data_IF_483258879310
#
_entry.id   IF_483258879310
#
_cell.length_a   1.000
_cell.length_b   1.000
_cell.length_c   1.000
_cell.angle_alpha   90.00
_cell.angle_beta   90.00
_cell.angle_gamma   90.00
#
_symmetry.space_group_name_H-M   'P 1'
#
loop_
_entity.id
_entity.type
_entity.pdbx_description
1 polymer ?
#
# COMPACT_ATOMS: atom_id res chain seq x y z
N UNK A 1 11.49 -21.60 7.92
CA UNK A 1 11.69 -22.21 9.73
C UNK A 1 10.78 -23.94 8.75
N UNK A 2 11.58 -25.25 8.58
CA UNK A 2 11.34 -26.09 8.13
C UNK A 2 10.10 -27.10 8.71
N UNK A 3 9.00 -27.35 8.28
CA UNK A 3 7.91 -27.28 8.76
C UNK A 3 8.20 -29.16 8.91
N UNK A 4 8.29 -29.54 10.57
CA UNK A 4 8.32 -30.91 10.23
C UNK A 4 7.20 -32.22 10.50
N UNK A 5 7.18 -32.51 9.11
CA UNK A 5 6.07 -32.50 8.44
C UNK A 5 5.22 -34.13 9.13
N UNK A 6 6.55 -35.19 10.28
CA UNK A 6 5.72 -36.66 10.84
C UNK A 6 6.35 -36.25 12.33
N UNK A 7 5.25 -36.35 12.52
CA UNK A 7 4.37 -36.10 13.85
C UNK A 7 5.20 -37.31 15.46
N UNK A 8 4.44 -38.25 14.49
CA UNK A 8 4.91 -40.34 14.66
C UNK A 8 6.43 -40.29 14.83
N UNK A 9 7.04 -39.46 14.17
CA UNK A 9 9.10 -39.45 14.22
C UNK A 9 9.21 -38.85 15.03
N UNK A 10 8.96 -37.83 14.69
CA UNK A 10 9.61 -36.54 15.81
C UNK A 10 9.27 -37.32 17.06
N UNK A 11 8.25 -37.62 17.67
CA UNK A 11 7.85 -38.91 18.99
C UNK A 11 8.48 -39.97 19.14
N UNK A 12 9.24 -40.45 18.14
CA UNK A 12 9.83 -41.66 18.71
C UNK A 12 11.34 -41.53 18.54
N UNK A 13 12.08 -40.48 17.92
CA UNK A 13 12.92 -40.03 18.03
C UNK A 13 13.40 -39.10 19.61
N UNK A 14 12.35 -38.62 19.85
CA UNK A 14 12.34 -37.65 21.33
C UNK A 14 12.89 -38.83 22.50
N UNK A 15 11.80 -39.50 22.34
CA UNK A 15 11.64 -40.67 23.14
C UNK A 15 13.23 -41.76 23.16
N UNK A 16 13.77 -41.98 22.33
CA UNK A 16 14.83 -43.08 21.75
C UNK A 16 16.26 -42.15 22.32
N UNK A 17 16.24 -40.64 22.18
CA UNK A 17 17.09 -39.74 22.84
C UNK A 17 16.80 -39.57 23.95
N UNK A 18 15.47 -39.46 25.08
CA UNK A 18 15.53 -39.76 26.15
C UNK A 18 16.12 -41.30 27.03
N UNK A 19 16.37 -42.18 26.54
CA UNK A 19 16.67 -43.27 26.77
C UNK A 19 18.28 -43.15 26.47
N UNK A 20 18.92 -42.52 25.94
CA UNK A 20 20.45 -42.99 25.36
C UNK A 20 21.01 -43.26 24.06
N UNK A 21 20.18 -44.03 23.80
CA UNK A 21 20.22 -44.99 22.27
C UNK A 21 20.87 -43.90 21.17
N UNK A 22 20.76 -43.13 21.18
CA UNK A 22 21.21 -42.34 19.85
C UNK A 22 21.85 -40.91 20.26
N UNK A 23 22.45 -40.44 19.28
CA UNK A 23 23.29 -39.35 19.23
C UNK A 23 22.46 -38.14 18.87
N UNK A 24 22.26 -36.76 19.46
CA UNK A 24 21.49 -35.89 18.96
C UNK A 24 21.36 -35.23 17.08
N UNK A 25 22.80 -35.58 16.61
CA UNK A 25 23.32 -35.47 15.30
C UNK A 25 22.25 -36.06 14.80
N UNK A 26 22.70 -37.59 14.67
CA UNK A 26 21.83 -38.58 13.89
C UNK A 26 20.57 -38.87 14.12
N UNK A 27 19.96 -37.88 15.33
CA UNK A 27 18.40 -38.05 15.28
C UNK A 27 17.72 -36.42 14.44
N UNK A 28 18.71 -35.72 14.82
CA UNK A 28 18.56 -34.50 13.98
C UNK A 28 18.53 -34.52 12.10
N UNK A 29 19.55 -35.75 11.71
CA UNK A 29 19.13 -35.65 10.29
C UNK A 29 18.52 -36.43 9.56
N UNK A 30 17.87 -37.77 10.85
CA UNK A 30 16.92 -38.41 10.41
C UNK A 30 15.28 -37.74 10.61
N UNK A 31 15.16 -36.96 10.76
CA UNK A 31 14.38 -35.58 10.46
C UNK A 31 14.27 -34.17 10.20
N UNK A 32 15.65 -34.10 9.09
CA UNK A 32 15.77 -33.29 8.02
C UNK A 32 15.72 -31.62 8.73
N UNK A 33 16.24 -31.87 10.30
CA UNK A 33 16.35 -30.52 10.92
C UNK A 33 17.64 -30.35 11.59
N UNK A 34 18.00 -28.88 12.02
CA UNK A 34 19.67 -28.91 12.52
C UNK A 34 19.14 -29.42 14.03
N UNK A 35 20.38 -30.04 14.45
CA UNK A 35 20.72 -30.34 15.91
C UNK A 35 20.41 -29.11 16.77
N UNK A 36 20.75 -28.02 16.42
CA UNK A 36 20.05 -26.97 16.99
C UNK A 36 18.17 -26.70 17.81
N UNK A 37 17.57 -27.48 16.22
CA UNK A 37 16.21 -27.24 16.74
C UNK A 37 15.85 -28.13 17.05
N UNK A 38 16.62 -29.74 16.93
CA UNK A 38 15.74 -31.19 17.32
C UNK A 38 16.57 -30.53 19.19
N UNK A 39 17.69 -29.98 19.54
CA UNK A 39 17.56 -29.71 21.24
C UNK A 39 16.46 -28.85 21.46
N UNK A 40 15.78 -27.60 20.99
CA UNK A 40 14.69 -27.25 21.54
C UNK A 40 13.64 -27.62 21.76
N UNK A 41 12.80 -28.81 20.55
CA UNK A 41 12.23 -29.81 20.75
C UNK A 41 12.28 -30.81 22.05
N UNK A 42 13.44 -31.08 22.05
CA UNK A 42 13.73 -32.24 23.41
C UNK A 42 13.20 -31.44 24.59
N UNK A 43 13.82 -30.02 24.76
CA UNK A 43 13.77 -29.08 25.72
C UNK A 43 12.43 -28.94 26.15
N UNK A 44 11.44 -28.73 25.33
CA UNK A 44 10.04 -28.20 25.29
C UNK A 44 9.46 -29.48 25.34
N UNK A 45 9.76 -30.91 25.13
CA UNK A 45 8.97 -31.88 25.66
C UNK A 45 9.43 -32.50 26.96
N UNK A 46 10.69 -32.25 27.67
CA UNK A 46 10.81 -32.69 28.95
C UNK A 46 10.11 -31.65 29.65
N UNK A 47 10.18 -30.25 29.31
CA UNK A 47 9.67 -29.56 30.30
C UNK A 47 7.49 -29.59 30.21
N UNK A 48 7.36 -30.03 29.00
CA UNK A 48 5.76 -29.58 28.79
C UNK A 48 5.20 -31.64 29.53
N UNK A 49 6.43 -32.52 29.57
CA UNK A 49 5.61 -33.70 29.23
C UNK A 49 5.01 -34.22 28.40
N UNK A 50 4.68 -33.48 27.07
CA UNK A 50 3.51 -33.68 25.88
C UNK A 50 4.26 -33.19 25.18
N UNK A 51 3.54 -33.82 23.68
CA UNK A 51 4.24 -33.18 22.14
C UNK A 51 4.11 -31.72 22.06
N UNK A 52 5.36 -31.15 21.68
CA UNK A 52 5.35 -29.76 21.41
C UNK A 52 4.28 -29.33 20.53
N UNK A 53 3.77 -28.15 20.18
CA UNK A 53 3.02 -28.19 19.15
C UNK A 53 3.89 -27.18 18.54
N UNK A 54 4.32 -28.19 17.21
CA UNK A 54 4.94 -27.42 15.53
C UNK A 54 3.83 -26.95 14.99
N UNK A 55 3.71 -26.03 14.31
CA UNK A 55 3.54 -25.15 13.15
C UNK A 55 2.26 -24.61 13.56
N UNK A 56 1.76 -24.18 14.51
CA UNK A 56 -0.05 -23.88 15.01
C UNK A 56 0.01 -21.97 14.78
N UNK A 57 1.15 -21.31 15.34
CA UNK A 57 1.48 -20.04 15.35
C UNK A 57 2.18 -19.58 14.36
N UNK A 58 2.52 -20.01 13.08
CA UNK A 58 3.45 -19.89 12.11
C UNK A 58 2.67 -18.65 11.11
N UNK A 59 3.38 -17.58 11.16
CA UNK A 59 3.39 -16.51 10.79
C UNK A 59 3.05 -15.00 11.89
N UNK A 60 2.67 -13.82 11.08
CA UNK A 60 2.79 -12.57 11.74
C UNK A 60 1.41 -12.67 12.61
N UNK A 61 1.41 -12.39 13.97
CA UNK A 61 -0.31 -12.46 14.67
C UNK A 61 -1.04 -11.79 13.27
N UNK A 62 -2.27 -12.37 14.20
CA UNK A 62 -3.15 -11.62 12.91
C UNK A 62 -3.77 -10.37 13.66
N UNK A 63 -3.62 -9.23 13.70
CA UNK A 63 -4.37 -8.04 14.15
C UNK A 63 -5.76 -8.49 13.72
N UNK A 64 -6.72 -7.68 14.69
CA UNK A 64 -8.01 -8.02 14.62
C UNK A 64 -8.27 -6.47 14.35
N UNK A 65 -8.64 -5.76 13.73
CA UNK A 65 -9.62 -4.57 13.30
C UNK A 65 -10.56 -4.43 14.31
N UNK A 66 -10.48 -2.93 15.21
CA UNK A 66 -11.53 -2.63 15.77
C UNK A 66 -12.76 -2.13 15.44
N UNK A 67 -13.97 -2.71 15.89
CA UNK A 67 -15.25 -2.20 15.77
C UNK A 67 -15.59 -0.60 15.18
N UNK A 68 -15.16 0.24 15.69
CA UNK A 68 -15.05 1.65 15.24
C UNK A 68 -14.56 1.95 14.06
N UNK A 69 -13.07 1.36 14.02
CA UNK A 69 -12.44 1.59 12.68
C UNK A 69 -13.04 0.91 11.56
N UNK A 70 -13.75 -0.29 12.09
CA UNK A 70 -14.48 -0.85 10.43
C UNK A 70 -14.97 0.28 10.17
N UNK A 71 -16.06 0.87 10.79
CA UNK A 71 -17.32 1.57 10.76
C UNK A 71 -16.65 3.01 9.98
N UNK A 72 -15.77 3.25 10.26
CA UNK A 72 -15.03 4.48 10.02
C UNK A 72 -14.67 4.12 8.32
N UNK A 73 -14.24 3.28 8.14
CA UNK A 73 -13.74 2.73 6.73
C UNK A 73 -14.46 2.55 5.71
N UNK A 74 -15.50 1.94 6.16
CA UNK A 74 -16.96 1.96 5.41
C UNK A 74 -17.64 3.93 5.01
N UNK A 75 -18.34 4.25 6.35
CA UNK A 75 -18.22 5.69 6.00
C UNK A 75 -17.42 6.34 5.32
N UNK A 76 -16.00 6.39 5.33
CA UNK A 76 -15.15 7.23 4.95
C UNK A 76 -15.18 6.08 3.23
N UNK A 77 -15.21 5.26 2.88
CA UNK A 77 -15.63 4.49 1.72
C UNK A 77 -16.59 4.66 0.60
N UNK A 78 -17.59 4.97 1.29
CA UNK A 78 -19.32 5.12 0.93
C UNK A 78 -18.71 6.97 0.32
N UNK A 79 -17.99 7.74 1.19
CA UNK A 79 -17.82 9.33 1.33
C UNK A 79 -17.23 9.39 0.03
N UNK A 80 -15.80 8.91 0.09
CA UNK A 80 -15.09 9.43 -1.19
C UNK A 80 -15.08 8.08 -2.06
N UNK A 81 -15.56 7.26 -2.35
CA UNK A 81 -14.98 5.66 -2.94
C UNK A 81 -13.37 5.76 -3.04
N UNK A 82 -12.99 5.86 -2.89
CA UNK A 82 -11.47 6.17 -2.58
C UNK A 82 -10.96 4.23 -2.37
N UNK A 83 -9.46 3.97 -2.94
CA UNK A 83 -8.87 2.82 -2.78
C UNK A 83 -8.46 2.84 -1.57
N UNK A 84 -8.01 1.87 -1.00
CA UNK A 84 -7.55 1.25 0.44
C UNK A 84 -6.11 1.96 0.74
N UNK A 85 -5.70 2.69 -0.51
CA UNK A 85 -4.06 3.79 0.39
C UNK A 85 -4.40 4.49 0.33
N UNK A 86 -5.37 5.20 -0.52
CA UNK A 86 -5.68 6.79 -0.31
C UNK A 86 -6.48 7.08 0.98
N UNK A 87 -7.94 5.90 0.92
CA UNK A 87 -8.88 5.83 2.01
C UNK A 87 -7.83 5.85 3.52
N UNK A 88 -6.84 5.11 3.59
CA UNK A 88 -5.56 5.17 5.04
C UNK A 88 -5.41 7.02 4.75
N UNK A 89 -4.52 7.49 3.73
CA UNK A 89 -4.55 8.67 3.94
C UNK A 89 -6.15 9.78 4.23
N UNK A 90 -6.77 9.70 3.77
CA UNK A 90 -7.92 10.42 4.01
C UNK A 90 -8.24 10.08 5.37
N UNK A 91 -8.75 8.57 6.04
CA UNK A 91 -9.09 8.73 7.36
C UNK A 91 -8.01 9.39 8.51
N UNK A 92 -6.39 9.40 8.10
CA UNK A 92 -5.51 9.90 9.40
C UNK A 92 -6.15 11.57 8.71
N UNK A 93 -5.83 12.01 7.80
CA UNK A 93 -5.75 13.54 7.80
C UNK A 93 -7.22 13.86 8.17
N UNK A 94 -8.15 13.00 8.06
CA UNK A 94 -9.90 13.62 8.51
C UNK A 94 -9.70 13.43 10.13
N UNK A 95 -8.53 13.27 10.70
CA UNK A 95 -8.60 13.08 12.40
C UNK A 95 -9.07 14.11 13.01
N UNK A 96 -10.65 13.87 13.16
CA UNK A 96 -11.41 15.14 13.91
C UNK A 96 -11.25 14.98 15.70
N UNK A 97 -11.42 15.93 16.40
CA UNK A 97 -11.70 15.95 18.05
C UNK A 97 -13.20 15.20 18.24
N UNK A 98 -13.13 15.19 19.48
CA UNK A 98 -14.49 14.45 19.98
C UNK A 98 -15.87 15.27 19.82
N UNK A 99 -15.75 16.63 19.38
CA UNK A 99 -16.52 17.54 19.05
C UNK A 99 -17.08 17.87 17.42
N UNK A 100 -16.15 17.20 16.66
CA UNK A 100 -16.26 17.26 15.22
C UNK A 100 -15.41 18.01 14.73
N UNK A 101 -14.41 19.06 15.02
CA UNK A 101 -13.82 20.20 14.63
C UNK A 101 -12.53 19.36 14.43
N UNK A 102 -12.62 19.93 13.09
CA UNK A 102 -10.80 20.13 13.06
C UNK A 102 -10.20 21.04 12.19
N UNK A 103 -9.34 22.11 13.04
CA UNK A 103 -8.90 23.12 12.07
C UNK A 103 -7.53 22.53 11.75
N UNK A 104 -7.60 21.64 10.15
CA UNK A 104 -6.78 21.82 9.03
C UNK A 104 -5.28 23.09 9.08
N UNK A 105 -4.97 23.26 9.18
CA UNK A 105 -3.51 24.17 8.49
C UNK A 105 -3.68 24.28 7.22
N UNK A 106 -4.20 23.69 6.74
CA UNK A 106 -4.26 23.74 5.19
C UNK A 106 -5.02 24.61 4.88
N UNK A 107 -6.50 24.06 5.58
CA UNK A 107 -7.79 25.03 5.18
C UNK A 107 -7.62 26.21 5.57
N UNK A 108 -6.98 26.98 6.74
CA UNK A 108 -6.36 27.82 7.10
C UNK A 108 -5.85 28.83 6.06
N UNK A 109 -4.75 28.13 5.12
CA UNK A 109 -3.60 28.32 4.67
C UNK A 109 -4.41 29.43 3.42
N UNK A 110 -5.01 28.17 2.81
CA UNK A 110 -6.53 28.38 1.72
C UNK A 110 -6.94 29.81 2.05
N UNK A 111 -7.54 29.59 3.12
CA UNK A 111 -8.16 31.06 3.44
C UNK A 111 -7.45 32.12 3.36
N UNK A 112 -5.81 31.84 3.80
CA UNK A 112 -5.32 33.26 3.76
C UNK A 112 -5.10 33.69 3.01
N UNK A 113 -4.36 32.62 1.77
CA UNK A 113 -4.38 33.16 0.25
C UNK A 113 -5.50 33.66 -0.63
N UNK A 114 -6.99 33.17 -0.16
CA UNK A 114 -7.58 33.47 -1.09
C UNK A 114 -8.22 32.65 -2.63
N UNK A 115 -7.16 31.44 -2.12
CA UNK A 115 -7.40 30.70 -2.77
C UNK A 115 -8.37 29.53 -2.75
N UNK A 116 -9.43 29.30 -4.10
CA UNK A 116 -10.19 28.37 -3.84
C UNK A 116 -10.11 26.96 -4.44
N UNK A 117 -9.42 26.21 -3.65
CA UNK A 117 -9.27 25.17 -4.29
C UNK A 117 -10.54 23.89 -5.07
N UNK A 118 -9.98 23.71 -6.14
CA UNK A 118 -11.32 23.06 -7.36
C UNK A 118 -11.20 21.38 -6.87
N UNK A 119 -12.62 21.40 -5.96
CA UNK A 119 -13.17 19.90 -5.78
C UNK A 119 -13.67 19.03 -6.72
N UNK A 120 -13.21 17.29 -6.64
CA UNK A 120 -14.14 16.47 -7.61
C UNK A 120 -15.57 16.58 -7.43
N UNK A 121 -16.17 16.54 -7.70
CA UNK A 121 -17.71 15.48 -7.67
C UNK A 121 -17.67 14.62 -6.52
N UNK A 122 -18.43 14.70 -5.20
CA UNK A 122 -19.04 12.95 -4.70
C UNK A 122 -19.20 12.16 -5.42
N UNK A 123 -18.71 11.07 -5.22
CA UNK A 123 -18.89 9.75 -5.73
C UNK A 123 -18.50 9.76 -7.14
N UNK A 124 -17.88 10.46 -7.62
CA UNK A 124 -16.92 10.07 -9.16
C UNK A 124 -15.30 9.28 -8.94
N UNK A 125 -15.44 7.85 -8.66
CA UNK A 125 -14.27 7.20 -8.55
C UNK A 125 -13.34 7.53 -9.80
N UNK A 126 -14.05 7.49 -10.69
CA UNK A 126 -13.17 8.12 -12.34
C UNK A 126 -12.33 9.49 -12.55
N UNK A 127 -12.79 10.39 -11.84
CA UNK A 127 -12.04 11.50 -11.64
C UNK A 127 -10.89 11.10 -10.26
N UNK A 128 -11.28 10.57 -9.52
CA UNK A 128 -10.53 10.34 -8.31
C UNK A 128 -8.94 9.49 -8.73
N UNK A 129 -9.84 8.19 -9.58
CA UNK A 129 -8.74 7.51 -9.62
C UNK A 129 -7.64 7.91 -11.30
N UNK A 130 -8.02 8.98 -11.50
CA UNK A 130 -7.27 10.08 -12.81
C UNK A 130 -6.47 10.45 -12.01
N UNK A 131 -6.59 11.58 -10.85
CA UNK A 131 -5.73 12.34 -9.84
C UNK A 131 -4.94 11.17 -9.36
N UNK A 132 -5.46 9.65 -8.68
CA UNK A 132 -4.55 8.97 -7.60
C UNK A 132 -3.46 8.66 -8.82
N UNK A 133 -3.66 8.38 -10.34
CA UNK A 133 -2.84 7.80 -11.15
C UNK A 133 -1.63 8.81 -11.22
N UNK A 134 -2.26 10.41 -11.73
CA UNK A 134 -1.15 11.42 -11.65
C UNK A 134 -0.44 11.55 -10.17
N UNK A 135 -0.86 11.58 -9.48
CA UNK A 135 0.06 11.54 -8.02
C UNK A 135 0.75 9.96 -7.89
N UNK A 136 0.65 8.94 -8.36
CA UNK A 136 1.39 8.33 -8.43
C UNK A 136 2.52 7.98 -9.69
N UNK A 137 2.10 8.74 -10.76
CA UNK A 137 3.02 8.89 -11.74
C UNK A 137 4.49 10.21 -11.20
N UNK A 138 3.43 11.02 -10.47
CA UNK A 138 4.31 12.10 -9.45
C UNK A 138 5.71 11.40 -8.80
N UNK A 139 4.92 10.77 -7.97
CA UNK A 139 5.41 10.41 -6.68
C UNK A 139 6.91 9.42 -7.06
N UNK A 140 6.49 8.44 -8.25
CA UNK A 140 7.29 7.91 -8.80
C UNK A 140 8.75 8.47 -9.40
N UNK A 141 8.53 9.81 -9.58
CA UNK A 141 8.99 10.23 -11.44
C UNK A 141 10.29 11.26 -10.46
N UNK A 142 9.38 12.18 -9.48
CA UNK A 142 9.48 13.05 -8.70
C UNK A 142 10.94 13.03 -8.63
N UNK A 143 11.84 12.07 -8.01
CA UNK A 143 13.12 12.19 -7.48
C UNK A 143 14.12 12.34 -8.92
N UNK A 144 13.79 12.11 -9.93
CA UNK A 144 14.78 12.47 -10.99
C UNK A 144 14.99 13.53 -11.94
N UNK A 145 14.11 14.64 -11.44
CA UNK A 145 13.79 15.95 -11.67
C UNK A 145 13.91 17.28 -10.34
N UNK A 146 14.74 17.72 -11.12
CA UNK A 146 15.09 19.27 -9.88
C UNK A 146 14.35 20.29 -9.57
N UNK A 147 13.41 20.68 -10.51
CA UNK A 147 12.21 21.48 -10.03
C UNK A 147 10.87 20.62 -10.70
N UNK A 148 9.77 21.35 -10.64
CA UNK A 148 8.43 20.59 -10.98
C UNK A 148 8.11 21.31 -12.16
N UNK A 149 8.45 22.34 -12.59
CA UNK A 149 8.76 22.69 -14.37
C UNK A 149 9.41 21.67 -14.92
N UNK A 150 10.17 21.31 -14.49
CA UNK A 150 11.22 19.92 -15.64
C UNK A 150 10.70 18.79 -15.62
N UNK A 151 9.70 18.38 -14.80
CA UNK A 151 8.85 17.42 -14.58
C UNK A 151 7.48 17.21 -15.38
N UNK A 152 7.19 18.33 -15.17
CA UNK A 152 5.66 18.81 -15.90
C UNK A 152 6.45 18.70 -17.72
N UNK A 153 7.03 19.25 -17.88
CA UNK A 153 7.76 19.67 -19.42
C UNK A 153 7.91 18.13 -19.90
N UNK A 154 8.86 16.91 -19.37
CA UNK A 154 9.13 15.56 -19.43
C UNK A 154 7.86 14.96 -19.41
N UNK A 155 7.12 15.36 -18.56
CA UNK A 155 5.18 14.61 -18.67
C UNK A 155 4.95 14.57 -19.82
N UNK A 156 4.49 16.04 -20.62
CA UNK A 156 3.94 16.58 -21.46
C UNK A 156 4.41 16.04 -23.15
N UNK A 157 6.27 15.86 -22.93
CA UNK A 157 6.76 15.49 -24.20
C UNK A 157 6.95 14.18 -24.39
N UNK A 158 6.58 13.17 -23.09
CA UNK A 158 6.81 11.71 -23.20
C UNK A 158 5.87 11.08 -23.87
N UNK A 159 6.05 10.36 -25.16
CA UNK A 159 4.86 9.18 -25.63
C UNK A 159 4.29 8.34 -24.52
N UNK A 160 2.60 8.63 -24.80
CA UNK A 160 1.87 8.15 -23.78
C UNK A 160 0.88 6.44 -24.04
N UNK A 161 1.05 5.72 -23.62
CA UNK A 161 0.36 4.14 -23.84
C UNK A 161 -1.14 4.44 -24.39
N UNK A 162 -1.79 5.28 -23.84
CA UNK A 162 -3.01 5.24 -23.54
C UNK A 162 -3.18 6.29 -24.90
N UNK A 163 -2.54 7.05 -25.57
CA UNK A 163 -2.47 8.01 -26.81
C UNK A 163 -2.32 7.14 -27.96
N UNK A 164 -2.19 7.46 -29.41
CA UNK A 164 -1.94 7.10 -30.40
C UNK A 164 -0.11 5.94 -30.50
N UNK A 165 -0.15 5.11 -30.12
CA UNK A 165 1.18 4.55 -30.13
C UNK A 165 1.57 4.77 -31.10
N UNK A 166 1.08 4.47 -32.41
CA UNK A 166 1.63 4.33 -33.64
C UNK A 166 2.57 5.66 -34.33
N UNK A 167 1.81 7.18 -33.57
CA UNK A 167 2.64 7.80 -33.75
C UNK A 167 3.38 8.35 -33.10
N UNK A 168 3.95 7.66 -31.46
CA UNK A 168 4.32 7.88 -30.21
C UNK A 168 3.80 9.40 -29.74
N UNK A 169 2.27 9.33 -30.25
CA UNK A 169 1.13 10.86 -29.55
C UNK A 169 1.87 11.15 -28.31
N UNK A 170 1.99 12.42 -27.68
CA UNK A 170 2.65 12.70 -26.92
C UNK A 170 1.45 14.06 -25.58
N UNK A 171 1.15 14.40 -24.76
CA UNK A 171 0.10 14.39 -23.85
C UNK A 171 -0.27 15.81 -24.28
N UNK A 172 0.61 16.84 -25.13
CA UNK A 172 1.38 18.12 -25.69
C UNK A 172 0.44 17.93 -26.73
N UNK A 173 0.94 17.20 -27.33
CA UNK A 173 0.14 16.80 -28.84
C UNK A 173 -1.17 16.10 -29.19
N UNK A 174 -1.66 15.58 -28.03
CA UNK A 174 -3.41 14.87 -28.00
C UNK A 174 -3.93 15.99 -27.55
N UNK A 175 -3.44 17.08 -26.45
CA UNK A 175 -4.09 18.33 -26.38
C UNK A 175 -4.69 19.16 -27.38
N UNK A 176 -3.78 19.72 -27.78
CA UNK A 176 -3.96 20.50 -29.18
C UNK A 176 -4.69 19.99 -30.17
N UNK A 177 -4.72 18.38 -30.49
CA UNK A 177 -5.39 17.79 -31.12
C UNK A 177 -6.39 17.51 -30.88
N UNK A 178 -7.07 17.56 -29.80
CA UNK A 178 -8.34 17.34 -29.10
C UNK A 178 -8.95 19.01 -28.59
N UNK A 179 -8.43 19.84 -28.40
CA UNK A 179 -8.90 21.17 -28.40
C UNK A 179 -9.84 21.62 -29.38
N UNK A 180 -11.06 21.98 -28.90
CA UNK A 180 -11.66 22.51 -30.34
C UNK A 180 -11.81 23.89 -30.29
N UNK A 181 -11.97 24.54 -31.81
CA UNK A 181 -12.00 25.90 -32.30
C UNK A 181 -12.06 26.74 -31.27
N UNK A 182 -12.97 26.65 -30.98
CA UNK A 182 -13.51 28.03 -29.87
C UNK A 182 -12.99 28.06 -28.88
N UNK A 183 -12.04 27.59 -28.13
CA UNK A 183 -11.52 27.91 -27.54
C UNK A 183 -10.07 28.20 -27.65
N UNK A 184 -9.94 28.15 -28.41
CA UNK A 184 -8.56 28.56 -29.44
C UNK A 184 -8.51 30.34 -29.74
N UNK A 185 -10.10 30.75 -30.08
CA UNK A 185 -10.65 32.48 -29.98
C UNK A 185 -10.82 32.53 -28.72
N UNK A 186 -11.62 31.85 -27.55
CA UNK A 186 -11.50 32.36 -26.10
C UNK A 186 -9.80 32.56 -25.63
N UNK A 187 -8.63 31.91 -25.94
CA UNK A 187 -7.71 32.11 -25.75
C UNK A 187 -7.00 33.17 -25.93
N UNK A 188 -7.27 33.57 -27.45
CA UNK A 188 -6.40 34.27 -27.96
C UNK A 188 -7.18 35.73 -27.12
N UNK A 189 -8.16 35.84 -27.23
CA UNK A 189 -9.11 37.20 -26.43
C UNK A 189 -8.91 37.39 -25.25
N UNK A 190 -8.29 36.31 -24.27
CA UNK A 190 -8.42 36.55 -22.93
C UNK A 190 -6.35 36.68 -23.17
N UNK A 191 -5.73 36.72 -23.72
CA UNK A 191 -4.24 36.67 -23.82
C UNK A 191 -4.05 38.41 -24.29
N UNK A 192 -4.74 38.32 -25.49
CA UNK A 192 -4.38 39.66 -26.45
C UNK A 192 -5.30 41.26 -25.26
N UNK A 193 -5.96 40.55 -24.50
CA UNK A 193 -6.97 41.44 -23.92
C UNK A 193 -7.98 42.73 -24.87
N UNK A 194 -8.54 41.94 -26.16
CA UNK A 194 -9.67 42.56 -26.97
C UNK A 194 -10.72 43.11 -26.41
#
# INVERSE_FOLDING_TARGET
MVKIRNKKRLEWCLKRYSKGEASQKDLAKMLDITPRRFRQLYVAYKTTNSMPCIGQSLGRPKKRLDPSSKQLIVETHDKYCLNAVYLKKVIFANKRDKEGNAEHAFETFLKEHDIKPILCRYKHPQSNGKIERWWGIYETHRKRFKTFQEFVEWYNNRPHGSLNLRRAETPEQAFWRRLPGEYYYNLATKFLRW
#
